data_IF_029646202269
#
_entry.id   IF_029646202269
#
_cell.length_a   1.000
_cell.length_b   1.000
_cell.length_c   1.000
_cell.angle_alpha   90.00
_cell.angle_beta   90.00
_cell.angle_gamma   90.00
#
_symmetry.space_group_name_H-M   'P 1'
#
loop_
_entity.id
_entity.type
_entity.pdbx_description
1 polymer ?
#
# COMPACT_ATOMS: atom_id res chain seq x y z
N UNK A 1 -22.05 5.88 7.07
CA UNK A 1 -20.62 6.11 6.09
C UNK A 1 -19.93 5.22 5.90
N UNK A 2 -19.90 4.33 4.86
CA UNK A 2 -19.34 3.01 4.95
C UNK A 2 -17.56 4.04 4.46
N UNK A 3 -16.42 3.27 5.53
CA UNK A 3 -15.31 3.36 5.14
C UNK A 3 -14.50 2.98 4.17
N UNK A 4 -14.21 4.00 2.81
CA UNK A 4 -13.79 3.48 1.55
C UNK A 4 -12.26 3.52 1.96
N UNK A 5 -11.46 3.52 3.28
CA UNK A 5 -10.32 3.92 3.63
C UNK A 5 -9.91 2.79 4.49
N UNK A 6 -8.64 2.14 4.48
CA UNK A 6 -8.36 1.34 5.59
C UNK A 6 -6.94 1.74 5.93
N UNK A 7 -6.55 1.79 7.18
CA UNK A 7 -4.89 2.06 7.83
C UNK A 7 -4.26 1.42 9.16
N UNK A 8 -3.74 0.40 8.69
CA UNK A 8 -2.66 -0.22 9.85
C UNK A 8 -1.91 -0.10 10.17
N UNK A 9 -1.93 1.11 10.95
CA UNK A 9 -0.57 1.94 11.73
C UNK A 9 -0.35 2.08 13.27
N UNK A 10 -0.89 0.79 14.14
CA UNK A 10 -0.30 0.88 15.03
C UNK A 10 -0.03 -0.76 15.75
N UNK A 11 0.34 -1.00 16.85
CA UNK A 11 0.57 -2.31 17.81
C UNK A 11 -0.60 -3.35 17.44
N UNK A 12 -2.12 -2.49 18.15
CA UNK A 12 -2.72 -3.40 17.76
C UNK A 12 -3.22 -3.71 16.63
N UNK A 13 -3.32 -2.88 15.35
CA UNK A 13 -3.58 -3.03 14.29
C UNK A 13 -3.00 -4.09 13.42
N UNK A 14 -1.65 -3.83 14.15
CA UNK A 14 -0.19 -5.14 13.27
C UNK A 14 -0.53 -6.30 14.08
N UNK A 15 -0.71 -5.84 15.27
CA UNK A 15 -1.19 -7.53 15.89
C UNK A 15 -2.41 -8.31 15.40
N UNK A 16 -3.22 -8.08 14.55
CA UNK A 16 -4.57 -8.49 14.03
C UNK A 16 -4.09 -9.53 12.53
N UNK A 17 -2.69 -9.59 12.37
CA UNK A 17 -2.24 -9.97 10.63
C UNK A 17 -1.07 -11.13 11.37
N UNK A 18 -0.63 -11.83 10.55
CA UNK A 18 0.43 -12.64 10.62
C UNK A 18 2.09 -12.66 10.59
N UNK A 19 2.68 -12.52 11.54
CA UNK A 19 4.00 -12.36 11.45
C UNK A 19 4.96 -13.31 11.37
N UNK A 20 5.75 -12.92 9.95
CA UNK A 20 6.78 -14.08 9.70
C UNK A 20 8.16 -13.68 9.46
N UNK A 21 9.36 -13.91 10.36
CA UNK A 21 10.64 -13.11 10.61
C UNK A 21 10.35 -11.59 11.09
N UNK A 22 9.53 -11.20 11.02
CA UNK A 22 8.90 -9.67 11.66
C UNK A 22 8.48 -9.36 13.08
N UNK A 23 8.50 -8.46 13.29
CA UNK A 23 7.91 -8.27 15.13
C UNK A 23 7.28 -7.22 14.76
N UNK A 24 6.64 -6.21 15.88
CA UNK A 24 6.05 -5.18 15.95
C UNK A 24 6.56 -4.29 16.89
N UNK A 25 7.53 -3.42 16.72
CA UNK A 25 8.07 -2.63 18.06
C UNK A 25 7.80 -1.13 18.13
N UNK A 26 6.93 -0.44 19.08
CA UNK A 26 7.15 1.63 18.92
C UNK A 26 6.13 1.59 17.29
N UNK A 27 4.99 0.76 17.88
CA UNK A 27 3.89 0.84 16.14
C UNK A 27 4.73 0.80 14.81
N UNK A 28 5.44 0.21 14.88
CA UNK A 28 6.09 -0.31 13.40
C UNK A 28 6.40 -1.90 13.33
N UNK A 29 6.31 -2.16 11.79
CA UNK A 29 6.98 -3.24 12.18
C UNK A 29 8.31 -3.47 11.77
N UNK A 30 9.13 -4.65 12.13
CA UNK A 30 10.45 -4.45 11.72
C UNK A 30 10.92 -5.84 11.97
N UNK A 31 11.98 -6.51 11.33
CA UNK A 31 12.64 -7.40 10.91
C UNK A 31 12.95 -8.23 12.33
N UNK A 32 12.89 -9.42 12.77
CA UNK A 32 12.99 -10.01 13.90
C UNK A 32 14.89 -10.10 13.87
N UNK A 33 14.90 -9.78 15.81
CA UNK A 33 16.32 -10.26 16.23
C UNK A 33 16.81 -11.48 15.93
N UNK A 34 18.06 -12.16 15.70
CA UNK A 34 18.06 -13.54 15.73
C UNK A 34 19.78 -13.28 15.88
N UNK A 35 20.44 -13.91 17.65
CA UNK A 35 21.67 -14.03 17.51
C UNK A 35 22.35 -12.56 17.74
N UNK A 36 21.29 -11.59 17.49
CA UNK A 36 22.19 -10.13 17.72
C UNK A 36 21.96 -9.52 16.24
N UNK A 37 21.54 -9.61 15.25
CA UNK A 37 21.53 -9.39 14.15
C UNK A 37 20.04 -9.77 13.62
N UNK A 38 19.60 -8.79 12.68
CA UNK A 38 18.18 -8.77 12.27
C UNK A 38 18.26 -9.85 10.95
N UNK A 39 17.31 -10.41 10.95
CA UNK A 39 17.39 -11.23 9.90
C UNK A 39 17.00 -11.24 8.19
N UNK A 40 17.41 -11.57 7.40
CA UNK A 40 17.44 -10.68 5.92
C UNK A 40 16.19 -10.45 5.11
N UNK A 41 15.19 -11.00 5.38
CA UNK A 41 13.81 -10.44 5.39
C UNK A 41 12.82 -11.41 6.43
N UNK A 42 11.23 -10.67 6.34
CA UNK A 42 10.58 -10.92 6.65
C UNK A 42 9.21 -10.49 6.15
N UNK A 43 8.11 -10.75 6.68
CA UNK A 43 6.80 -10.65 5.74
C UNK A 43 5.70 -10.65 6.77
N UNK A 44 5.07 -8.96 6.77
CA UNK A 44 3.91 -8.78 7.15
C UNK A 44 2.47 -9.39 6.62
N UNK A 45 1.45 -9.93 6.64
CA UNK A 45 0.34 -10.13 6.08
C UNK A 45 -1.05 -9.75 6.81
N UNK A 46 -2.04 -8.63 6.64
CA UNK A 46 -3.16 -8.52 7.69
C UNK A 46 -3.83 -9.48 7.65
N UNK A 47 -4.90 -9.47 8.92
CA UNK A 47 -6.33 -10.26 8.53
C UNK A 47 -7.08 -9.58 7.31
N UNK A 48 -7.95 -10.71 6.75
CA UNK A 48 -9.12 -10.41 5.65
C UNK A 48 -9.54 -9.07 6.33
N UNK A 49 -9.74 -7.90 5.03
CA UNK A 49 -10.36 -6.81 5.74
C UNK A 49 -11.47 -6.42 4.85
N UNK A 50 -12.72 -6.57 5.40
CA UNK A 50 -13.99 -6.64 4.56
C UNK A 50 -13.93 -5.09 4.27
N UNK A 51 -14.36 -4.47 2.89
CA UNK A 51 -14.43 -3.32 2.51
C UNK A 51 -16.57 -3.40 1.46
N UNK A 52 -16.71 -2.26 1.44
CA UNK A 52 -17.56 -1.82 0.52
C UNK A 52 -17.66 -2.42 -0.74
N UNK A 53 -18.13 -2.77 -1.48
CA UNK A 53 -18.16 -3.22 -3.09
C UNK A 53 -16.99 -2.23 -3.49
N UNK A 54 -15.99 -2.20 -4.78
CA UNK A 54 -14.79 -1.60 -5.13
C UNK A 54 -14.92 -2.93 -6.31
N UNK A 55 -14.22 -1.30 -7.21
CA UNK A 55 -13.78 -1.77 -8.58
C UNK A 55 -12.20 -1.64 -8.60
N UNK A 56 -11.98 -0.67 -8.05
CA UNK A 56 -10.41 -0.56 -7.98
C UNK A 56 -10.05 0.02 -6.31
N UNK A 57 -8.66 0.18 -6.43
CA UNK A 57 -7.67 0.61 -5.07
C UNK A 57 -6.49 0.83 -5.76
N UNK A 58 -6.40 1.78 -4.19
CA UNK A 58 -4.28 2.01 -4.19
C UNK A 58 -4.40 1.57 -3.13
N UNK A 59 -2.95 1.39 -2.87
CA UNK A 59 -2.31 0.37 -2.19
C UNK A 59 -1.30 2.14 -1.43
N UNK A 60 -0.91 2.05 0.27
CA UNK A 60 -0.38 2.92 0.55
C UNK A 60 0.58 2.36 1.78
N UNK A 61 1.86 2.92 1.86
CA UNK A 61 2.38 2.62 2.86
C UNK A 61 3.58 3.59 3.29
N UNK A 62 3.65 3.88 4.81
CA UNK A 62 5.29 4.88 4.70
C UNK A 62 6.27 3.65 5.56
N UNK A 63 7.47 3.83 5.42
CA UNK A 63 8.45 3.47 5.78
C UNK A 63 9.94 3.82 5.83
N UNK A 64 10.66 3.95 7.03
CA UNK A 64 11.78 4.08 6.80
C UNK A 64 12.63 3.06 6.54
N UNK A 65 13.69 3.18 6.04
CA UNK A 65 14.26 2.40 4.57
C UNK A 65 15.82 2.82 4.92
N UNK A 66 16.62 2.77 5.73
CA UNK A 66 18.10 2.68 6.01
C UNK A 66 18.42 2.16 4.56
N UNK A 67 19.68 2.71 4.45
CA UNK A 67 20.79 1.94 3.42
C UNK A 67 20.65 0.25 3.34
N UNK A 68 21.12 -0.27 2.00
CA UNK A 68 21.16 -2.09 2.45
C UNK A 68 19.95 -2.35 2.87
N UNK A 69 18.39 -1.84 2.71
CA UNK A 69 17.19 -2.24 3.07
C UNK A 69 15.98 -1.78 2.02
N UNK A 70 15.46 -2.65 1.71
CA UNK A 70 14.24 -2.44 1.09
C UNK A 70 12.48 -2.86 1.72
N UNK A 71 11.73 -2.30 1.06
CA UNK A 71 10.10 -2.81 1.25
C UNK A 71 9.65 -3.29 0.18
N UNK A 72 8.38 -4.20 0.58
CA UNK A 72 7.79 -4.40 -0.87
C UNK A 72 6.47 -4.84 -0.27
N UNK A 73 5.30 -3.90 -1.04
CA UNK A 73 3.84 -3.90 -0.33
C UNK A 73 2.84 -4.63 -1.94
N UNK A 74 2.70 -5.75 -1.31
CA UNK A 74 1.69 -6.22 -1.88
C UNK A 74 -0.13 -6.65 -1.75
N UNK A 75 -0.81 -6.69 -2.76
CA UNK A 75 -2.27 -7.14 -2.31
C UNK A 75 -2.94 -8.43 -3.04
N UNK A 76 -3.97 -8.43 -2.51
CA UNK A 76 -4.96 -9.22 -3.02
C UNK A 76 -6.36 -9.17 -2.93
N UNK A 77 -7.12 -9.38 -3.35
CA UNK A 77 -8.51 -9.07 -3.00
C UNK A 77 -9.17 -10.30 -3.60
N UNK A 78 -10.79 -9.99 -3.07
CA UNK A 78 -11.88 -11.04 -2.95
C UNK A 78 -12.70 -10.95 -4.23
N UNK A 79 -12.73 -11.59 -5.04
CA UNK A 79 -13.56 -11.37 -5.86
C UNK A 79 -14.86 -12.67 -6.29
N UNK A 80 -16.03 -12.81 -6.18
CA UNK A 80 -17.22 -13.71 -6.47
C UNK A 80 -16.75 -15.00 -5.12
N UNK A 81 -16.34 -14.55 -3.88
CA UNK A 81 -15.84 -15.24 -2.76
C UNK A 81 -14.64 -16.32 -2.52
N UNK A 82 -13.06 -15.67 -3.91
CA UNK A 82 -12.16 -15.99 -4.19
C UNK A 82 -10.86 -15.09 -4.04
N UNK A 83 -9.90 -15.50 -3.09
CA UNK A 83 -9.15 -14.39 -3.32
C UNK A 83 -7.82 -14.77 -4.90
N UNK A 84 -7.50 -13.23 -5.14
CA UNK A 84 -6.73 -13.66 -6.79
C UNK A 84 -5.28 -13.74 -5.92
N UNK A 85 -4.59 -14.07 -6.82
CA UNK A 85 -3.05 -13.95 -6.68
C UNK A 85 -2.72 -12.61 -6.20
N UNK A 86 -1.25 -12.72 -5.57
CA UNK A 86 -0.84 -11.46 -4.56
C UNK A 86 -0.25 -10.46 -5.98
N UNK A 87 -0.49 -9.11 -5.83
CA UNK A 87 -0.42 -8.41 -6.83
C UNK A 87 1.09 -7.37 -6.02
N UNK A 88 1.85 -7.41 -6.52
CA UNK A 88 3.05 -6.64 -5.84
C UNK A 88 3.03 -5.49 -6.73
N UNK A 89 3.45 -4.65 -6.33
CA UNK A 89 4.03 -3.02 -5.96
C UNK A 89 5.38 -2.31 -6.12
N UNK A 90 6.21 -3.52 -6.21
CA UNK A 90 7.55 -3.24 -6.49
C UNK A 90 8.18 -3.16 -5.34
N UNK A 91 9.29 -3.22 -5.06
CA UNK A 91 10.72 -2.80 -3.97
C UNK A 91 11.01 -1.49 -4.14
N UNK A 92 10.79 -0.78 -2.77
CA UNK A 92 11.18 -0.04 -2.41
C UNK A 92 11.94 0.71 -1.91
N UNK A 93 12.93 1.54 -1.82
CA UNK A 93 14.39 2.07 -0.62
C UNK A 93 14.62 3.25 -1.65
N UNK A 94 15.27 4.15 -0.53
CA UNK A 94 15.91 5.71 -0.90
C UNK A 94 16.57 5.70 -2.29
N UNK A 95 17.63 4.21 -2.33
CA UNK A 95 18.38 4.17 -3.24
C UNK A 95 18.16 3.56 -4.57
N UNK A 96 16.82 3.17 -4.73
CA UNK A 96 16.32 2.24 -5.53
C UNK A 96 15.17 3.46 -6.33
N UNK A 97 15.48 3.93 -7.72
CA UNK A 97 14.79 5.19 -8.49
C UNK A 97 13.48 4.09 -8.44
N UNK A 98 11.99 4.24 -8.32
CA UNK A 98 10.95 3.37 -8.21
C UNK A 98 10.51 4.06 -10.13
N UNK A 99 11.00 3.07 -10.29
CA UNK A 99 9.93 2.30 -11.41
C UNK A 99 8.73 1.69 -11.23
N UNK A 100 7.92 1.91 -10.93
CA UNK A 100 6.58 0.84 -10.63
C UNK A 100 6.57 0.03 -11.34
N UNK A 101 6.17 -1.04 -10.80
CA UNK A 101 6.16 -2.34 -12.06
C UNK A 101 5.21 -2.32 -13.10
N UNK A 102 5.43 -2.82 -14.14
CA UNK A 102 5.07 -2.41 -15.55
C UNK A 102 3.39 -3.05 -15.28
N UNK A 103 2.39 -2.40 -16.11
CA UNK A 103 1.14 -2.82 -15.99
C UNK A 103 1.19 -4.39 -16.24
N UNK A 104 0.12 -4.81 -15.61
CA UNK A 104 -0.08 -6.24 -15.69
C UNK A 104 -2.08 -6.97 -15.64
N UNK A 105 -2.50 -7.89 -16.74
CA UNK A 105 -3.87 -7.93 -16.43
C UNK A 105 -3.85 -10.02 -16.24
N UNK A 106 -3.90 -9.82 -15.37
CA UNK A 106 -4.54 -11.56 -14.45
C UNK A 106 -6.09 -11.80 -14.28
N UNK A 107 -6.35 -12.07 -15.84
CA UNK A 107 -8.09 -12.50 -15.15
C UNK A 107 -8.63 -11.46 -14.92
N UNK A 108 -9.81 -10.84 -13.75
CA UNK A 108 -9.89 -9.64 -14.03
C UNK A 108 -9.41 -9.03 -13.48
N UNK A 109 -8.11 -9.14 -12.97
CA UNK A 109 -7.23 -8.01 -12.57
C UNK A 109 -6.50 -7.04 -13.60
N UNK A 110 -6.23 -6.12 -13.27
CA UNK A 110 -5.68 -5.10 -14.12
C UNK A 110 -4.96 -4.08 -12.89
N UNK A 111 -3.22 -4.57 -12.57
CA UNK A 111 -2.45 -3.97 -12.24
C UNK A 111 -1.77 -3.06 -12.77
N UNK A 112 -2.08 -1.56 -12.14
CA UNK A 112 -0.78 -0.05 -12.85
C UNK A 112 0.08 0.22 -11.75
N UNK A 113 1.13 0.59 -12.18
CA UNK A 113 1.77 0.65 -10.84
C UNK A 113 2.04 1.61 -10.20
N UNK A 114 0.41 2.28 -10.16
CA UNK A 114 -0.08 2.85 -8.31
C UNK A 114 -1.48 2.31 -8.26
N UNK A 115 -2.49 1.45 -8.80
CA UNK A 115 -3.13 1.52 -8.51
C UNK A 115 -3.57 -0.37 -9.16
N UNK A 116 -4.70 -1.20 -8.46
CA UNK A 116 -5.25 -1.90 -8.50
C UNK A 116 -7.04 -2.16 -9.18
N UNK A 117 -7.11 -2.43 -10.67
CA UNK A 117 -8.34 -2.15 -11.02
C UNK A 117 -8.91 -3.63 -11.12
N UNK A 118 -10.30 -3.63 -11.42
CA UNK A 118 -11.20 -5.13 -11.47
C UNK A 118 -11.72 -4.81 -12.79
N UNK A 119 -11.40 -5.75 -13.73
CA UNK A 119 -12.33 -5.42 -15.35
C UNK A 119 -13.63 -6.01 -14.87
N UNK A 120 -15.19 -5.61 -15.51
CA UNK A 120 -16.02 -6.36 -15.08
C UNK A 120 -16.28 -6.96 -14.36
N UNK A 121 -15.59 -6.38 -13.12
CA UNK A 121 -16.17 -7.72 -12.01
C UNK A 121 -16.02 -6.22 -10.71
N UNK A 122 -16.39 -6.98 -9.20
CA UNK A 122 -16.22 -6.41 -7.67
C UNK A 122 -15.43 -6.69 -6.91
N UNK A 123 -14.71 -6.24 -5.76
CA UNK A 123 -14.22 -6.99 -4.80
C UNK A 123 -15.11 -6.81 -3.41
N UNK A 124 -15.05 -7.96 -2.23
CA UNK A 124 -15.71 -7.16 -1.36
C UNK A 124 -14.63 -7.32 0.01
N UNK A 125 -13.55 -7.81 -0.33
CA UNK A 125 -12.21 -7.39 0.80
C UNK A 125 -11.04 -7.27 0.39
N UNK A 126 -9.78 -6.92 0.96
CA UNK A 126 -8.71 -6.91 0.85
C UNK A 126 -8.04 -7.22 1.85
N UNK A 127 -6.81 -8.18 1.33
CA UNK A 127 -5.96 -8.34 2.10
C UNK A 127 -4.36 -7.77 1.96
N UNK A 128 -3.96 -7.23 2.69
CA UNK A 128 -2.41 -6.58 2.41
C UNK A 128 -1.27 -7.11 3.11
N UNK A 129 -0.30 -7.41 2.33
CA UNK A 129 1.18 -7.67 2.87
C UNK A 129 2.03 -6.97 2.35
N UNK A 130 3.51 -6.73 3.24
CA UNK A 130 4.62 -6.24 3.38
C UNK A 130 5.72 -7.42 3.41
N UNK A 131 6.96 -6.82 2.98
CA UNK A 131 7.80 -7.72 2.89
C UNK A 131 9.25 -6.38 2.92
N UNK A 132 9.81 -7.21 4.20
CA UNK A 132 10.84 -6.44 4.50
C UNK A 132 12.07 -6.99 4.18
N UNK A 133 13.16 -6.18 4.00
CA UNK A 133 14.27 -6.86 3.38
C UNK A 133 15.54 -6.38 3.61
N UNK A 134 16.73 -6.71 4.45
CA UNK A 134 17.72 -6.22 4.81
C UNK A 134 19.04 -7.02 4.14
N UNK A 135 20.18 -6.22 3.75
CA UNK A 135 21.44 -6.79 2.85
C UNK A 135 22.46 -7.01 4.37
N UNK A 136 21.99 -6.14 5.26
CA UNK A 136 22.83 -5.74 6.30
C UNK A 136 22.54 -6.29 7.85
N UNK A 137 22.59 -7.31 8.58
CA UNK A 137 22.42 -7.75 9.47
C UNK A 137 21.98 -6.81 11.19
N UNK A 138 22.74 -5.19 11.15
CA UNK A 138 22.81 -4.36 11.54
C UNK A 138 21.82 -3.45 12.02
N UNK A 139 20.70 -3.42 10.38
CA UNK A 139 19.87 -2.66 9.82
C UNK A 139 18.44 -3.34 9.99
N UNK A 140 17.39 -2.68 9.83
CA UNK A 140 16.27 -2.37 9.70
C UNK A 140 14.87 -1.71 8.86
N UNK A 141 14.55 -1.53 7.79
CA UNK A 141 13.17 -1.70 7.53
C UNK A 141 12.39 -1.32 8.86
N UNK A 142 12.10 0.19 8.86
CA UNK A 142 10.59 0.21 9.91
C UNK A 142 9.34 0.59 9.36
N UNK A 143 8.27 -0.37 8.74
CA UNK A 143 6.91 0.26 8.29
C UNK A 143 5.99 1.04 9.41
N UNK A 144 6.13 2.14 9.61
CA UNK A 144 4.99 2.79 10.51
C UNK A 144 3.19 2.34 9.94
N UNK A 145 3.35 2.20 8.28
CA UNK A 145 1.79 2.76 8.08
C UNK A 145 1.62 1.12 6.81
N UNK A 146 0.69 0.80 6.91
CA UNK A 146 -0.40 0.01 5.50
C UNK A 146 -1.19 0.23 5.30
N UNK A 147 -1.77 0.77 3.81
CA UNK A 147 -3.12 0.90 3.78
C UNK A 147 -3.78 0.13 2.64
N UNK A 148 -4.79 0.45 2.27
CA UNK A 148 -5.78 0.88 1.02
C UNK A 148 -7.05 1.55 1.20
N UNK A 149 -6.77 2.09 -0.11
CA UNK A 149 -8.03 3.32 -0.20
C UNK A 149 -8.96 2.93 -1.58
N UNK A 150 -10.45 2.44 -1.68
CA UNK A 150 -11.13 2.02 -2.59
C UNK A 150 -12.22 2.79 -3.27
N UNK A 151 -12.24 2.51 -4.72
CA UNK A 151 -13.39 3.49 -5.25
C UNK A 151 -14.55 2.55 -5.37
N UNK A 152 -15.67 2.81 -4.28
CA UNK A 152 -16.62 2.15 -4.11
C UNK A 152 -17.58 2.29 -5.48
N UNK A 153 -18.58 1.24 -5.96
CA UNK A 153 -19.18 0.75 -7.21
C UNK A 153 -20.61 1.96 -6.84
N UNK A 154 -20.92 2.08 -5.68
CA UNK A 154 -22.49 2.42 -5.81
C UNK A 154 -22.18 4.43 -5.33
N UNK A 155 -20.81 4.34 -5.47
CA UNK A 155 -20.66 6.17 -5.17
C UNK A 155 -21.05 6.93 -6.70
N UNK A 156 -22.53 7.56 -6.78
CA UNK A 156 -22.26 8.50 -8.24
C UNK A 156 -21.32 9.24 -7.94
N UNK A 157 -20.44 9.63 -8.89
CA UNK A 157 -19.58 10.14 -8.70
C UNK A 157 -19.95 11.78 -8.88
N UNK A 158 -20.41 12.85 -7.95
CA UNK A 158 -20.78 13.90 -7.88
C UNK A 158 -20.40 14.39 -9.34
N UNK A 159 -21.41 15.20 -10.24
CA UNK A 159 -21.09 15.17 -11.78
C UNK A 159 -19.96 16.34 -11.99
N UNK A 160 -18.69 16.01 -12.39
CA UNK A 160 -17.75 16.88 -11.98
C UNK A 160 -17.75 17.86 -12.55
N UNK A 161 -18.29 18.62 -12.42
CA UNK A 161 -17.66 20.26 -13.12
C UNK A 161 -17.11 21.30 -11.86
N UNK A 162 -17.85 20.95 -10.66
CA UNK A 162 -17.40 21.51 -9.80
C UNK A 162 -16.12 21.46 -9.02
N UNK A 163 -15.84 20.08 -9.19
CA UNK A 163 -14.53 19.76 -8.64
C UNK A 163 -13.23 19.66 -9.73
N UNK A 164 -13.02 19.73 -10.48
CA UNK A 164 -12.04 19.94 -11.50
C UNK A 164 -11.98 21.47 -11.66
N UNK A 165 -12.59 22.46 -11.67
CA UNK A 165 -12.07 23.92 -11.68
C UNK A 165 -11.42 24.16 -9.98
N UNK A 166 -12.26 23.94 -9.12
CA UNK A 166 -11.38 23.91 -7.44
C UNK A 166 -9.83 23.43 -7.88
N UNK A 167 -9.33 22.03 -8.46
CA UNK A 167 -8.14 21.36 -8.27
C UNK A 167 -7.27 22.59 -9.48
N UNK A 168 -8.07 22.82 -10.53
CA UNK A 168 -7.43 23.73 -11.71
C UNK A 168 -6.76 25.09 -10.58
N UNK A 169 -7.51 25.43 -10.04
CA UNK A 169 -7.51 27.12 -9.64
C UNK A 169 -5.96 26.74 -8.12
N UNK A 170 -6.09 25.66 -7.77
CA UNK A 170 -5.27 25.59 -6.62
C UNK A 170 -3.60 24.91 -7.25
N UNK A 171 -3.77 24.52 -8.62
CA UNK A 171 -2.12 24.27 -9.51
C UNK A 171 -1.92 25.21 -10.22
N UNK A 172 -2.88 26.81 -10.47
CA UNK A 172 -2.30 27.59 -11.09
C UNK A 172 -1.58 28.23 -9.96
N UNK A 173 -2.36 28.45 -8.42
CA UNK A 173 -1.25 29.24 -7.53
C UNK A 173 0.00 28.70 -7.36
N UNK A 174 0.26 26.99 -7.41
CA UNK A 174 1.44 26.14 -7.25
C UNK A 174 2.34 26.93 -8.05
N UNK A 175 2.44 27.20 -9.54
CA UNK A 175 3.18 27.84 -10.31
C UNK A 175 3.52 29.20 -10.84
N UNK A 176 3.61 29.58 -9.83
CA UNK A 176 4.09 31.04 -9.88
C UNK A 176 5.71 31.22 -8.97
N UNK A 177 6.48 31.43 -9.50
CA UNK A 177 7.81 31.53 -8.34
C UNK A 177 7.82 32.80 -8.31
N UNK A 178 7.58 33.26 -7.57
CA UNK A 178 7.49 34.82 -6.77
C UNK A 178 9.40 35.15 -6.89
N UNK A 179 9.36 35.74 -8.18
CA UNK A 179 10.41 37.01 -8.38
C UNK A 179 10.26 37.95 -7.27
N UNK A 180 11.12 37.88 -6.49
CA UNK A 180 11.87 38.80 -4.98
C UNK A 180 12.97 39.89 -5.85
N UNK A 181 12.33 41.17 -6.48
CA UNK A 181 13.16 42.26 -7.07
C UNK A 181 13.79 42.52 -5.69
#
# INVERSE_FOLDING_TARGET
MEKNTVLLQDTEAFMHGELDNVTVQQNCIVLDLVQGGYVPYGCYTSAPIPMPLFDALRVSWNAASPEDTAVEAQVRVMVDGNWTTWNSFGKWSPSLHREGPPYQARGPVQRWPDRLQLDSKYATAVQLRIYLYSKNEKVSPAVMLLGASVRMVDVIPARGRLVNERLHLSLIHISEPTRLL
#
